data_IF_799660060399
#
_entry.id   IF_799660060399
#
_cell.length_a   1.000
_cell.length_b   1.000
_cell.length_c   1.000
_cell.angle_alpha   90.00
_cell.angle_beta   90.00
_cell.angle_gamma   90.00
#
_symmetry.space_group_name_H-M   'P 1'
#
loop_
_entity.id
_entity.type
_entity.pdbx_description
1 polymer ?
#
# COMPACT_ATOMS: atom_id res chain seq x y z
N UNK A 1 31.76 -18.54 8.73
CA UNK A 1 31.44 -17.39 7.59
C UNK A 1 31.58 -18.26 6.27
N UNK A 2 31.00 -18.53 5.88
CA UNK A 2 31.29 -18.73 4.16
C UNK A 2 30.37 -17.71 3.51
N UNK A 3 31.63 -17.11 2.65
CA UNK A 3 31.38 -15.85 1.44
C UNK A 3 30.55 -16.36 0.17
N UNK A 4 29.40 -16.46 0.61
CA UNK A 4 28.65 -16.52 -0.47
C UNK A 4 29.07 -15.55 -1.63
N UNK A 5 29.62 -16.10 -2.61
CA UNK A 5 29.76 -15.57 -3.84
C UNK A 5 29.08 -15.28 -5.05
N UNK A 6 28.67 -13.37 -4.86
CA UNK A 6 27.71 -13.14 -5.65
C UNK A 6 28.15 -13.23 -7.17
N UNK A 7 27.97 -14.53 -7.65
CA UNK A 7 28.60 -14.67 -8.85
C UNK A 7 27.52 -14.51 -9.39
N UNK A 8 27.19 -13.80 -10.94
CA UNK A 8 26.01 -13.82 -11.03
C UNK A 8 25.31 -14.73 -11.96
N UNK A 9 24.20 -15.05 -11.51
CA UNK A 9 23.21 -15.86 -12.07
C UNK A 9 22.76 -16.32 -13.53
N UNK A 10 23.56 -16.75 -14.69
CA UNK A 10 23.19 -16.70 -15.79
C UNK A 10 21.99 -17.54 -16.39
N UNK A 11 21.98 -18.53 -15.45
CA UNK A 11 20.55 -19.82 -15.71
C UNK A 11 19.06 -18.88 -16.30
N UNK A 12 19.30 -18.03 -14.22
CA UNK A 12 17.96 -17.05 -14.36
C UNK A 12 17.68 -16.26 -15.31
N UNK A 13 18.89 -15.59 -15.94
CA UNK A 13 18.41 -14.22 -16.88
C UNK A 13 18.50 -14.65 -18.13
N UNK A 14 19.11 -16.04 -18.42
CA UNK A 14 18.47 -16.92 -19.72
C UNK A 14 17.21 -17.17 -19.71
N UNK A 15 16.67 -18.21 -18.73
CA UNK A 15 15.16 -17.88 -18.25
C UNK A 15 14.28 -16.86 -18.46
N UNK A 16 14.63 -16.13 -17.64
CA UNK A 16 13.94 -14.91 -17.66
C UNK A 16 13.49 -13.92 -19.10
N UNK A 17 15.34 -14.11 -19.98
CA UNK A 17 15.18 -13.50 -21.43
C UNK A 17 13.76 -14.35 -21.96
N UNK A 18 13.78 -15.46 -21.95
CA UNK A 18 12.89 -16.50 -22.35
C UNK A 18 11.39 -16.31 -22.34
N UNK A 19 10.81 -16.05 -21.09
CA UNK A 19 10.03 -15.97 -20.43
C UNK A 19 9.23 -14.33 -20.32
N UNK A 20 10.30 -13.50 -20.65
CA UNK A 20 10.37 -12.28 -20.97
C UNK A 20 9.43 -12.21 -22.86
N UNK A 21 10.33 -12.65 -23.69
CA UNK A 21 10.12 -12.60 -24.83
C UNK A 21 8.33 -13.20 -25.33
N UNK A 22 8.16 -14.84 -24.59
CA UNK A 22 7.04 -15.55 -24.57
C UNK A 22 6.07 -14.38 -24.13
N UNK A 23 5.87 -13.69 -23.24
CA UNK A 23 5.06 -12.69 -22.36
C UNK A 23 4.94 -11.64 -23.27
N UNK A 24 5.41 -11.11 -24.07
CA UNK A 24 4.99 -9.82 -25.32
C UNK A 24 4.21 -11.44 -26.25
N UNK A 25 4.62 -12.39 -26.99
CA UNK A 25 3.48 -13.37 -27.42
C UNK A 25 2.42 -13.26 -27.38
N UNK A 26 1.33 -12.79 -26.86
CA UNK A 26 0.09 -12.73 -26.45
C UNK A 26 -0.85 -13.70 -27.08
N UNK A 27 -0.78 -13.83 -28.28
CA UNK A 27 -1.51 -15.12 -29.23
C UNK A 27 -0.98 -16.23 -28.69
N UNK A 28 0.57 -16.43 -28.52
CA UNK A 28 0.80 -17.96 -27.82
C UNK A 28 0.32 -18.29 -26.39
N UNK A 29 -0.60 -17.36 -25.32
CA UNK A 29 -0.89 -17.23 -24.36
C UNK A 29 -1.69 -18.65 -23.80
N UNK A 30 -2.64 -18.76 -25.06
CA UNK A 30 -3.85 -19.61 -24.90
C UNK A 30 -3.23 -20.99 -25.12
N UNK A 31 -1.99 -21.89 -25.55
CA UNK A 31 -1.50 -22.64 -26.06
C UNK A 31 -0.30 -23.41 -24.81
N UNK A 32 -0.29 -22.18 -24.03
CA UNK A 32 0.85 -22.71 -22.28
C UNK A 32 0.03 -22.84 -21.58
N UNK A 33 0.46 -24.38 -20.87
CA UNK A 33 0.26 -24.37 -19.46
C UNK A 33 -0.08 -23.29 -18.18
N UNK A 34 -1.31 -23.81 -17.84
CA UNK A 34 -1.53 -22.62 -16.33
C UNK A 34 -0.23 -22.40 -15.91
N UNK A 35 0.44 -23.37 -15.33
CA UNK A 35 1.71 -23.14 -14.83
C UNK A 35 2.84 -22.17 -15.37
N UNK A 36 3.16 -22.35 -16.54
CA UNK A 36 3.99 -21.52 -17.35
C UNK A 36 3.31 -20.21 -17.53
N UNK A 37 2.08 -20.02 -17.80
CA UNK A 37 1.79 -18.68 -17.86
C UNK A 37 1.24 -17.86 -16.71
N UNK A 38 1.44 -18.60 -15.33
CA UNK A 38 1.75 -17.62 -14.20
C UNK A 38 3.23 -17.30 -14.05
N UNK A 39 4.42 -18.02 -15.21
CA UNK A 39 5.56 -17.43 -14.71
C UNK A 39 5.81 -16.70 -15.63
N UNK A 40 5.14 -16.02 -16.24
CA UNK A 40 5.26 -14.95 -17.32
C UNK A 40 5.20 -13.48 -16.63
N UNK A 41 6.00 -12.46 -16.93
CA UNK A 41 6.24 -11.99 -16.62
C UNK A 41 5.54 -11.07 -17.38
N UNK A 42 4.28 -10.80 -17.59
CA UNK A 42 3.52 -10.14 -18.28
C UNK A 42 2.44 -8.73 -18.16
N UNK A 43 2.88 -8.48 -16.88
CA UNK A 43 3.26 -6.58 -16.34
C UNK A 43 4.33 -5.97 -16.64
N UNK A 44 5.39 -6.66 -16.44
CA UNK A 44 6.90 -5.94 -16.72
C UNK A 44 6.91 -5.21 -18.12
N UNK A 45 7.43 -3.47 -17.45
CA UNK A 45 7.99 -3.24 -18.48
C UNK A 45 9.52 -3.59 -18.81
N UNK A 46 10.14 -2.90 -19.90
CA UNK A 46 11.26 -2.87 -20.31
C UNK A 46 12.38 -2.70 -19.69
N UNK A 47 12.32 -1.64 -18.16
CA UNK A 47 13.03 -1.48 -17.02
C UNK A 47 13.07 -2.87 -16.26
N UNK A 48 12.12 -3.05 -15.97
CA UNK A 48 11.64 -4.25 -14.80
C UNK A 48 12.25 -5.44 -15.31
N UNK A 49 12.16 -5.76 -16.60
CA UNK A 49 13.00 -7.11 -17.10
C UNK A 49 14.49 -6.32 -17.37
N UNK A 50 15.37 -5.35 -17.61
CA UNK A 50 16.54 -5.33 -18.28
C UNK A 50 17.18 -5.24 -16.61
N UNK A 51 16.65 -4.59 -15.48
CA UNK A 51 17.43 -4.55 -14.13
C UNK A 51 17.45 -5.88 -13.34
N UNK A 52 16.71 -6.69 -13.81
CA UNK A 52 16.54 -8.14 -13.36
C UNK A 52 17.54 -9.11 -14.42
N UNK A 53 17.42 -9.29 -15.33
CA UNK A 53 18.48 -9.78 -16.39
C UNK A 53 19.51 -9.30 -16.13
N UNK A 54 20.06 -8.35 -15.62
CA UNK A 54 21.40 -7.77 -15.77
C UNK A 54 21.89 -7.86 -14.51
N UNK A 55 21.37 -7.90 -13.38
CA UNK A 55 21.42 -8.45 -12.01
C UNK A 55 21.79 -9.90 -12.10
N UNK A 56 21.13 -10.51 -12.86
CA UNK A 56 20.87 -12.33 -12.52
C UNK A 56 19.75 -12.64 -11.27
N UNK A 57 18.80 -11.28 -11.50
CA UNK A 57 17.50 -11.94 -10.38
C UNK A 57 17.96 -11.10 -9.06
N UNK A 58 19.51 -10.89 -8.57
CA UNK A 58 19.55 -10.05 -7.44
C UNK A 58 19.06 -8.23 -7.30
N UNK A 59 19.21 -7.87 -8.06
CA UNK A 59 18.13 -6.53 -8.07
C UNK A 59 16.82 -6.75 -9.11
N UNK A 60 15.72 -6.31 -8.11
CA UNK A 60 14.39 -6.43 -8.81
C UNK A 60 13.39 -5.31 -9.07
N UNK A 61 12.36 -5.17 -9.69
CA UNK A 61 11.52 -4.14 -9.18
C UNK A 61 10.22 -4.72 -8.12
N UNK A 62 9.95 -4.54 -7.13
CA UNK A 62 9.08 -4.94 -6.73
C UNK A 62 7.36 -4.31 -6.56
N UNK A 63 7.83 -3.12 -7.58
CA UNK A 63 6.36 -2.18 -7.92
C UNK A 63 6.64 -1.82 -9.31
N UNK A 64 5.76 -1.70 -10.04
CA UNK A 64 5.46 -1.07 -11.55
C UNK A 64 6.74 0.07 -11.55
N UNK A 65 7.83 -0.25 -12.34
CA UNK A 65 8.84 0.86 -13.07
C UNK A 65 8.08 2.59 -13.77
N UNK A 66 7.72 3.18 -13.15
CA UNK A 66 7.47 4.51 -13.62
C UNK A 66 8.33 5.61 -13.03
N UNK A 67 8.13 6.95 -14.16
CA UNK A 67 8.60 8.23 -13.49
C UNK A 67 7.42 9.47 -13.39
N UNK A 68 7.76 9.88 -12.32
CA UNK A 68 6.61 11.22 -12.34
C UNK A 68 7.06 12.38 -13.59
N UNK A 69 5.52 12.67 -13.67
CA UNK A 69 6.15 13.57 -15.14
C UNK A 69 5.88 14.87 -13.80
N UNK A 70 6.82 16.42 -14.12
CA UNK A 70 6.50 17.64 -13.67
C UNK A 70 5.32 18.15 -14.10
N UNK A 71 4.71 18.54 -13.25
CA UNK A 71 3.38 19.15 -13.61
C UNK A 71 3.37 20.14 -14.35
N UNK A 72 2.74 20.45 -15.05
CA UNK A 72 2.54 21.96 -15.81
C UNK A 72 2.04 22.96 -15.21
N UNK A 73 1.67 22.94 -13.60
CA UNK A 73 1.33 24.03 -12.70
C UNK A 73 1.52 23.75 -11.57
N UNK A 74 1.16 24.28 -10.26
CA UNK A 74 1.28 24.25 -9.37
C UNK A 74 0.52 24.68 -8.37
N UNK A 75 -0.52 24.94 -9.50
CA UNK A 75 -2.12 25.50 -9.14
C UNK A 75 -2.63 24.57 -8.37
N UNK A 76 -3.33 25.15 -7.53
CA UNK A 76 -4.13 23.63 -6.52
C UNK A 76 -5.51 23.50 -7.87
N UNK A 77 -5.88 21.96 -8.10
CA UNK A 77 -6.36 20.99 -8.71
C UNK A 77 -8.13 21.13 -8.84
N UNK A 78 -8.50 21.62 -7.61
CA UNK A 78 -10.15 22.01 -7.18
C UNK A 78 -10.09 22.97 -6.38
N UNK A 79 -11.50 23.82 -6.69
CA UNK A 79 -12.01 24.90 -6.09
C UNK A 79 -12.24 24.71 -4.32
N UNK A 80 -11.94 25.16 -3.26
CA UNK A 80 -12.60 24.76 -2.05
C UNK A 80 -12.92 25.88 -1.14
N UNK A 81 -13.25 25.86 0.19
CA UNK A 81 -13.78 26.58 1.17
C UNK A 81 -12.12 27.32 1.44
N UNK A 82 -11.81 28.03 1.70
CA UNK A 82 -10.60 29.33 1.99
C UNK A 82 -9.83 28.25 3.30
N UNK A 83 -10.54 27.86 4.10
CA UNK A 83 -9.94 27.50 5.69
C UNK A 83 -9.27 25.59 5.20
N UNK A 84 -9.66 25.60 4.04
CA UNK A 84 -8.46 24.46 3.71
C UNK A 84 -7.71 24.62 2.55
N UNK A 85 -7.99 26.13 1.69
CA UNK A 85 -6.85 26.16 0.44
C UNK A 85 -5.19 25.71 0.94
N UNK A 86 -4.77 25.33 0.08
CA UNK A 86 -3.64 25.23 -0.06
C UNK A 86 -3.04 26.06 -1.23
N UNK A 87 -1.87 26.99 -0.55
CA UNK A 87 -1.41 27.95 -1.76
C UNK A 87 -0.76 27.21 -2.77
N UNK A 88 0.39 27.86 -3.97
CA UNK A 88 0.96 27.26 -5.30
C UNK A 88 1.89 27.02 -3.91
N UNK A 89 2.56 27.65 -3.20
CA UNK A 89 3.50 27.37 -2.23
C UNK A 89 3.90 26.12 -1.65
N UNK A 90 2.54 25.56 -1.58
CA UNK A 90 2.08 24.22 -0.61
C UNK A 90 2.00 23.02 -2.18
N UNK A 91 1.61 23.46 -2.84
CA UNK A 91 1.35 22.51 -3.54
C UNK A 91 2.41 21.96 -4.00
N UNK A 92 3.50 23.18 -4.64
CA UNK A 92 5.23 23.12 -4.98
C UNK A 92 5.74 22.10 -3.95
N UNK A 93 5.72 22.36 -2.82
CA UNK A 93 6.46 21.49 -2.06
C UNK A 93 5.89 20.18 -2.10
N UNK A 94 5.02 19.64 -2.01
CA UNK A 94 4.30 18.64 -2.14
C UNK A 94 4.88 17.64 -3.72
N UNK A 95 5.05 18.44 -4.63
CA UNK A 95 5.44 18.20 -5.90
C UNK A 95 7.14 17.84 -5.92
N UNK A 96 7.41 19.05 -4.88
CA UNK A 96 9.17 18.60 -4.63
C UNK A 96 9.80 17.90 -3.28
N UNK A 97 9.18 17.37 -2.73
CA UNK A 97 8.92 16.46 -1.78
C UNK A 97 8.21 15.60 -1.39
N UNK A 98 7.09 15.24 -2.49
CA UNK A 98 6.30 14.13 -2.31
C UNK A 98 5.31 13.68 -1.10
N UNK A 99 5.41 15.05 0.13
CA UNK A 99 3.92 14.81 1.55
C UNK A 99 3.84 16.10 1.49
N UNK A 100 2.42 16.25 2.46
CA UNK A 100 2.28 17.90 3.15
C UNK A 100 1.77 17.49 3.95
N UNK A 101 2.47 18.80 5.35
CA UNK A 101 1.55 18.48 6.15
C UNK A 101 2.54 18.58 7.28
N UNK A 102 2.46 18.60 8.89
CA UNK A 102 0.85 17.57 9.00
C UNK A 102 -0.50 18.89 8.87
N UNK A 103 -1.76 18.50 9.35
CA UNK A 103 -2.77 19.12 9.48
C UNK A 103 -3.24 18.66 10.88
N UNK A 104 -4.15 19.87 11.46
CA UNK A 104 -5.30 19.31 12.03
C UNK A 104 -6.54 18.56 11.73
N UNK A 105 -6.84 17.19 12.42
CA UNK A 105 -8.18 16.62 11.96
C UNK A 105 -9.14 17.02 12.92
N UNK A 106 -8.52 16.13 13.76
CA UNK A 106 -9.67 16.19 15.37
C UNK A 106 -8.90 16.84 16.56
N UNK A 107 -9.46 16.87 17.62
CA UNK A 107 -9.18 17.14 18.66
C UNK A 107 -8.30 16.22 19.46
N UNK A 108 -7.19 15.99 20.11
CA UNK A 108 -6.18 15.12 20.90
C UNK A 108 -7.52 14.36 21.54
N UNK A 109 -8.33 14.63 22.14
CA UNK A 109 -9.47 14.36 22.83
C UNK A 109 -10.35 13.25 22.72
N UNK A 110 -11.21 14.23 21.28
CA UNK A 110 -11.70 13.47 20.73
C UNK A 110 -11.06 12.35 19.51
N UNK A 111 -9.68 12.37 19.70
CA UNK A 111 -8.98 11.08 18.92
C UNK A 111 -8.62 10.24 19.49
N UNK A 112 -8.51 10.38 20.89
CA UNK A 112 -8.31 9.25 21.85
C UNK A 112 -9.81 8.46 22.44
N UNK A 113 -10.82 9.19 21.99
CA UNK A 113 -12.21 8.77 22.47
C UNK A 113 -12.42 7.65 21.16
N UNK A 114 -12.01 7.93 20.02
CA UNK A 114 -12.01 7.59 18.96
C UNK A 114 -11.02 6.60 18.48
N UNK A 115 -9.68 6.25 18.91
CA UNK A 115 -8.89 5.32 18.98
C UNK A 115 -9.51 4.13 19.84
N UNK A 116 -9.83 4.12 21.40
CA UNK A 116 -10.51 3.69 21.96
C UNK A 116 -11.14 2.57 21.99
N UNK A 117 -12.55 3.25 21.05
CA UNK A 117 -13.61 2.73 20.09
C UNK A 117 -12.95 1.77 18.94
N UNK A 118 -12.04 2.04 18.19
CA UNK A 118 -11.97 1.37 16.84
C UNK A 118 -10.71 0.73 17.55
N UNK A 119 -9.39 0.64 17.97
CA UNK A 119 -8.52 -0.19 18.29
C UNK A 119 -9.39 -1.22 19.36
N UNK A 120 -9.84 -0.93 20.70
CA UNK A 120 -10.15 -1.78 21.82
C UNK A 120 -11.51 -2.21 21.84
N UNK A 121 -12.21 -2.16 20.74
CA UNK A 121 -13.64 -2.23 20.63
C UNK A 121 -14.24 -2.85 18.74
N UNK A 122 -13.85 -2.25 17.81
CA UNK A 122 -13.51 -2.41 16.35
C UNK A 122 -12.86 -3.66 15.89
N UNK A 123 -11.08 -3.49 16.29
CA UNK A 123 -10.52 -4.00 15.47
C UNK A 123 -10.38 -5.95 16.81
N UNK A 124 -11.43 -6.04 17.98
CA UNK A 124 -11.28 -7.45 18.67
C UNK A 124 -12.57 -7.63 17.66
N UNK A 125 -13.18 -7.78 16.63
CA UNK A 125 -14.41 -8.33 16.09
C UNK A 125 -13.60 -8.88 15.17
N UNK A 126 -13.97 -9.74 14.11
CA UNK A 126 -13.71 -9.94 13.01
C UNK A 126 -14.52 -9.26 11.94
N UNK A 127 -13.77 -8.76 10.23
CA UNK A 127 -14.22 -7.74 9.97
C UNK A 127 -15.74 -8.22 8.84
N UNK A 128 -16.63 -7.94 8.97
CA UNK A 128 -18.04 -8.52 7.89
C UNK A 128 -17.67 -8.25 6.49
N UNK A 129 -16.90 -7.15 6.33
CA UNK A 129 -16.57 -7.01 4.66
C UNK A 129 -15.03 -7.41 4.46
N UNK A 130 -14.21 -8.16 5.41
CA UNK A 130 -13.06 -9.16 4.98
C UNK A 130 -13.72 -9.80 3.93
N UNK A 131 -13.34 -9.82 2.78
CA UNK A 131 -13.22 -11.06 1.57
C UNK A 131 -12.49 -12.63 1.99
N UNK A 132 -12.26 -12.30 3.11
CA UNK A 132 -11.87 -13.46 4.02
C UNK A 132 -12.72 -13.94 5.19
N UNK A 133 -14.05 -13.89 5.12
CA UNK A 133 -14.54 -15.58 6.00
C UNK A 133 -13.46 -16.95 6.07
N UNK A 134 -13.63 -16.95 7.30
CA UNK A 134 -12.96 -18.66 7.57
C UNK A 134 -13.58 -19.34 6.53
N UNK A 135 -12.79 -20.13 5.72
CA UNK A 135 -13.14 -21.07 4.72
C UNK A 135 -13.23 -19.99 3.28
N UNK A 136 -12.81 -19.03 2.66
CA UNK A 136 -13.30 -18.53 2.09
C UNK A 136 -11.63 -17.98 1.38
N UNK A 137 -10.31 -18.56 1.93
CA UNK A 137 -8.80 -18.42 1.73
C UNK A 137 -8.36 -19.80 1.72
N UNK A 138 -6.90 -19.77 1.05
CA UNK A 138 -6.15 -21.33 1.50
C UNK A 138 -4.57 -20.06 1.58
N UNK A 139 -3.84 -20.72 2.60
CA UNK A 139 -2.27 -20.29 2.47
C UNK A 139 -2.15 -20.92 1.38
N UNK A 140 -0.79 -20.09 0.60
CA UNK A 140 -0.05 -20.58 -0.82
C UNK A 140 1.29 -20.88 0.49
N UNK A 141 1.17 -22.61 0.30
CA UNK A 141 2.47 -22.79 0.73
C UNK A 141 3.20 -23.94 -0.73
N UNK A 142 2.82 -23.20 -1.62
CA UNK A 142 3.63 -23.64 -3.00
C UNK A 142 4.77 -23.01 -3.56
N UNK A 143 4.75 -21.94 -2.85
CA UNK A 143 6.02 -21.38 -3.59
C UNK A 143 8.16 -21.43 -3.20
N UNK A 144 8.42 -22.12 -4.24
CA UNK A 144 9.73 -22.16 -3.85
C UNK A 144 10.38 -21.59 -3.11
N UNK A 145 10.12 -20.31 -2.76
CA UNK A 145 10.87 -19.43 -1.77
C UNK A 145 10.26 -19.53 -0.62
N UNK A 146 9.58 -20.58 -0.08
CA UNK A 146 8.83 -21.01 1.07
C UNK A 146 10.01 -21.21 2.10
N UNK A 147 10.15 -20.37 2.98
CA UNK A 147 10.40 -20.87 4.48
C UNK A 147 9.44 -21.22 4.86
N UNK A 148 8.33 -21.24 4.85
CA UNK A 148 7.05 -22.50 5.34
C UNK A 148 7.64 -23.54 5.29
N UNK A 149 7.98 -23.98 4.01
CA UNK A 149 8.48 -25.75 4.16
C UNK A 149 9.61 -26.23 4.96
N UNK A 150 10.14 -25.23 5.95
CA UNK A 150 11.13 -25.44 6.82
C UNK A 150 10.62 -25.27 8.50
N UNK A 151 9.20 -24.62 8.56
CA UNK A 151 8.75 -24.38 9.42
C UNK A 151 7.90 -25.34 10.07
N UNK A 152 8.00 -25.96 11.49
CA UNK A 152 7.22 -26.76 12.56
C UNK A 152 5.53 -26.13 12.31
N UNK A 153 4.96 -26.96 12.51
CA UNK A 153 3.45 -27.02 12.93
C UNK A 153 3.38 -25.87 13.75
N UNK A 154 3.62 -25.48 14.68
CA UNK A 154 3.62 -24.36 15.49
C UNK A 154 4.06 -23.02 14.70
N UNK A 155 4.95 -22.92 14.57
CA UNK A 155 5.54 -21.42 13.80
C UNK A 155 4.97 -21.24 12.65
N UNK A 156 4.31 -22.04 12.01
CA UNK A 156 3.21 -22.29 10.83
C UNK A 156 1.93 -21.57 11.48
N UNK A 157 1.82 -21.80 12.19
CA UNK A 157 0.62 -21.48 12.93
C UNK A 157 0.42 -20.41 13.47
N UNK A 158 1.66 -19.53 14.24
CA UNK A 158 1.88 -18.40 14.35
C UNK A 158 1.81 -17.48 13.41
N UNK A 159 2.27 -17.93 12.29
CA UNK A 159 2.18 -17.04 11.03
C UNK A 159 1.11 -16.77 10.50
N UNK A 160 0.24 -18.32 10.66
CA UNK A 160 -0.97 -17.40 9.78
C UNK A 160 -1.89 -16.94 10.50
N UNK A 161 -1.88 -17.18 11.93
CA UNK A 161 -2.45 -15.89 13.55
C UNK A 161 -2.21 -14.37 13.25
N UNK A 162 -0.68 -14.62 12.65
CA UNK A 162 -0.23 -13.33 12.16
C UNK A 162 -0.45 -12.46 11.36
N UNK A 163 -0.68 -12.78 10.05
CA UNK A 163 -1.23 -12.65 8.78
C UNK A 163 -2.63 -12.48 9.16
N UNK A 164 -3.64 -13.29 9.47
CA UNK A 164 -4.95 -13.13 9.80
C UNK A 164 -5.29 -11.81 10.49
N UNK A 165 -4.32 -11.59 11.39
CA UNK A 165 -4.55 -10.52 12.48
C UNK A 165 -4.00 -9.08 11.51
N UNK A 166 -3.41 -9.47 10.85
CA UNK A 166 -2.98 -8.42 10.08
C UNK A 166 -3.96 -7.73 8.65
N UNK A 167 -4.79 -8.81 8.08
CA UNK A 167 -6.03 -8.44 7.11
C UNK A 167 -6.88 -7.80 7.99
N UNK A 168 -7.26 -8.65 9.43
CA UNK A 168 -8.64 -7.76 10.02
C UNK A 168 -8.25 -6.08 10.45
N UNK A 169 -6.83 -5.96 10.13
CA UNK A 169 -6.63 -4.48 10.05
C UNK A 169 -7.32 -3.56 8.91
N UNK A 170 -7.48 -4.80 7.56
CA UNK A 170 -7.41 -3.99 6.33
C UNK A 170 -9.00 -3.34 6.26
N UNK A 171 -9.38 -2.34 5.50
CA UNK A 171 -10.70 -2.25 5.06
C UNK A 171 -12.14 -1.89 5.97
N UNK A 172 -11.38 -1.44 7.01
CA UNK A 172 -12.70 -1.45 8.34
C UNK A 172 -13.44 -0.51 8.21
N UNK A 173 -13.17 0.42 7.30
CA UNK A 173 -13.92 1.64 6.75
C UNK A 173 -15.39 1.14 5.92
N UNK A 174 -15.38 0.07 5.97
CA UNK A 174 -16.65 -0.93 5.29
C UNK A 174 -17.31 -1.14 6.41
N UNK A 175 -17.07 -1.78 7.52
CA UNK A 175 -17.88 -2.29 8.34
C UNK A 175 -17.90 -1.38 9.33
N UNK A 176 -17.55 0.11 9.34
CA UNK A 176 -17.71 1.33 10.39
C UNK A 176 -17.71 2.35 10.11
N UNK A 177 -19.07 3.21 10.34
CA UNK A 177 -19.43 4.43 9.67
C UNK A 177 -18.40 5.48 10.47
N UNK A 178 -17.82 5.43 11.69
CA UNK A 178 -17.20 6.68 12.30
C UNK A 178 -16.05 6.30 11.70
N UNK A 179 -15.97 5.53 11.22
CA UNK A 179 -13.85 5.12 10.41
C UNK A 179 -14.36 5.92 9.58
N UNK A 180 -15.18 5.20 8.68
CA UNK A 180 -15.15 5.96 7.32
C UNK A 180 -16.14 7.62 7.35
N UNK A 181 -16.65 8.01 8.28
CA UNK A 181 -16.81 9.53 8.63
C UNK A 181 -15.53 10.17 8.67
N UNK A 182 -14.39 9.72 9.69
CA UNK A 182 -12.89 10.65 9.76
C UNK A 182 -12.50 10.74 8.41
N UNK A 183 -12.38 10.01 7.08
CA UNK A 183 -12.33 10.26 5.79
C UNK A 183 -12.99 11.29 5.09
N UNK A 184 -14.09 11.10 5.68
CA UNK A 184 -14.92 11.63 4.54
C UNK A 184 -14.94 13.55 5.44
N UNK A 185 -14.22 13.90 6.28
CA UNK A 185 -13.84 14.90 6.82
C UNK A 185 -13.30 16.17 5.85
N UNK A 186 -14.24 17.57 5.69
CA UNK A 186 -13.36 17.99 4.58
C UNK A 186 -11.93 18.63 4.77
N UNK A 187 -11.27 18.61 5.85
CA UNK A 187 -9.75 18.53 6.33
C UNK A 187 -9.07 17.61 4.88
N UNK A 188 -9.65 16.28 5.31
CA UNK A 188 -8.95 15.49 4.54
C UNK A 188 -9.31 15.79 2.70
N UNK A 189 -10.23 15.55 2.29
CA UNK A 189 -11.21 15.63 1.19
C UNK A 189 -10.86 16.90 0.18
N UNK A 190 -11.33 17.80 1.05
CA UNK A 190 -10.89 19.07 -0.02
C UNK A 190 -9.57 19.68 -0.23
N UNK A 191 -8.24 18.71 0.89
CA UNK A 191 -6.76 19.00 0.23
C UNK A 191 -6.51 17.88 -0.76
N UNK A 192 -6.83 16.81 -0.58
CA UNK A 192 -6.49 15.67 -1.36
C UNK A 192 -7.30 16.42 -2.68
N UNK A 193 -8.42 16.71 -2.73
CA UNK A 193 -8.53 17.23 -4.22
C UNK A 193 -8.10 17.95 -4.58
N UNK A 194 -7.26 18.96 -3.92
CA UNK A 194 -6.60 19.93 -4.56
C UNK A 194 -5.11 19.68 -5.19
N UNK A 195 -4.73 18.58 -4.76
CA UNK A 195 -3.61 17.69 -5.45
C UNK A 195 -3.50 16.75 -6.37
N UNK A 196 -4.87 16.21 -5.75
CA UNK A 196 -5.07 14.93 -7.33
C UNK A 196 -6.35 15.14 -8.60
N UNK A 197 -7.59 16.29 -7.96
CA UNK A 197 -8.38 16.89 -8.82
C UNK A 197 -10.11 16.73 -7.94
N UNK A 198 -10.80 16.93 -8.45
CA UNK A 198 -11.86 16.90 -7.86
C UNK A 198 -12.61 15.46 -7.67
N UNK A 199 -12.69 15.01 -8.67
CA UNK A 199 -13.26 13.50 -8.46
C UNK A 199 -12.05 12.22 -7.76
N UNK A 200 -12.46 12.05 -6.09
CA UNK A 200 -11.55 11.13 -5.55
C UNK A 200 -12.41 10.34 -4.51
N UNK A 201 -11.80 9.31 -4.08
CA UNK A 201 -12.55 7.79 -3.97
C UNK A 201 -11.35 7.32 -2.81
N UNK A 202 -11.85 6.72 -1.67
CA UNK A 202 -11.57 6.02 -0.82
C UNK A 202 -11.07 4.39 -1.47
N UNK A 203 -10.04 3.85 -1.55
CA UNK A 203 -10.05 2.14 -1.99
C UNK A 203 -9.67 1.23 -0.37
N UNK A 204 -8.73 1.96 0.32
CA UNK A 204 -8.40 1.14 1.51
C UNK A 204 -8.23 2.08 2.53
N UNK A 205 -8.11 1.34 3.79
CA UNK A 205 -7.78 1.70 4.94
C UNK A 205 -6.94 0.96 5.65
N UNK A 206 -6.04 0.74 6.40
CA UNK A 206 -4.96 0.04 7.02
C UNK A 206 -4.81 0.53 8.25
N UNK A 207 -4.94 -0.11 9.72
CA UNK A 207 -4.23 0.20 10.38
C UNK A 207 -2.59 -0.61 11.31
N UNK A 208 -1.62 0.87 11.48
CA UNK A 208 -0.60 0.18 11.94
C UNK A 208 0.15 0.70 13.33
N UNK A 209 0.58 -0.64 13.67
CA UNK A 209 0.49 -0.83 15.48
C UNK A 209 2.49 -0.63 15.24
N UNK A 210 2.75 0.19 15.89
CA UNK A 210 4.40 -0.41 16.25
C UNK A 210 4.33 -0.34 17.87
N UNK A 211 4.49 -1.94 18.39
CA UNK A 211 4.76 -2.04 19.40
C UNK A 211 5.39 -1.79 20.31
N UNK A 212 5.74 -1.47 21.72
CA UNK A 212 6.93 -1.04 22.27
C UNK A 212 7.74 -2.01 22.17
N UNK A 213 9.38 -1.25 22.36
CA UNK A 213 10.20 -1.34 22.30
C UNK A 213 10.64 -2.07 21.10
N UNK A 214 9.99 -2.12 19.56
CA UNK A 214 10.23 -3.15 18.56
C UNK A 214 10.75 -1.86 17.57
N UNK A 215 11.53 -2.24 16.22
CA UNK A 215 11.49 -1.62 15.49
C UNK A 215 10.68 -1.12 14.51
N UNK A 216 10.39 -0.09 14.09
CA UNK A 216 9.88 0.67 13.07
C UNK A 216 9.71 0.31 11.82
N UNK A 217 9.14 0.25 10.96
CA UNK A 217 8.45 -0.01 9.28
C UNK A 217 9.85 0.51 8.66
N UNK A 218 10.55 -0.28 7.95
CA UNK A 218 11.68 -0.51 7.31
C UNK A 218 11.16 0.24 6.02
N UNK A 219 12.43 1.62 5.43
CA UNK A 219 12.12 2.20 4.29
C UNK A 219 11.75 1.51 2.89
N UNK A 220 10.44 1.82 1.95
CA UNK A 220 9.77 1.58 1.41
C UNK A 220 8.89 2.28 0.46
N UNK A 221 8.70 1.70 -1.26
CA UNK A 221 7.63 2.57 -1.86
C UNK A 221 6.78 1.51 -2.62
N UNK A 222 5.76 2.44 -2.82
CA UNK A 222 4.68 1.52 -3.16
C UNK A 222 3.67 2.96 -4.13
N UNK A 223 3.23 1.98 -5.02
CA UNK A 223 2.60 2.94 -5.99
C UNK A 223 1.42 2.17 -6.74
N UNK A 224 1.55 1.02 -7.19
CA UNK A 224 0.75 -0.04 -8.35
C UNK A 224 0.14 -1.13 -7.56
N UNK A 225 0.61 -1.55 -6.07
CA UNK A 225 0.59 -2.17 -5.35
C UNK A 225 0.89 -3.63 -6.50
N UNK A 226 1.66 -3.61 -7.20
CA UNK A 226 2.35 -4.99 -8.23
C UNK A 226 2.73 -5.93 -6.97
N UNK A 227 3.65 -5.34 -6.29
CA UNK A 227 4.69 -6.77 -5.35
C UNK A 227 3.36 -7.80 -4.27
N UNK A 228 2.11 -7.52 -4.27
CA UNK A 228 0.71 -8.24 -3.74
C UNK A 228 0.67 -9.29 -4.31
N UNK A 229 0.42 -8.92 -6.12
CA UNK A 229 -0.10 -10.43 -6.58
C UNK A 229 1.31 -10.92 -7.58
N UNK A 230 2.12 -9.74 -7.85
CA UNK A 230 3.52 -9.99 -9.12
C UNK A 230 2.95 -10.33 -10.03
N UNK A 231 1.74 -10.29 -10.95
CA UNK A 231 1.51 -10.70 -12.43
C UNK A 231 0.65 -9.84 -12.65
N UNK A 232 -0.39 -8.83 -11.97
CA UNK A 232 -1.03 -8.03 -12.28
C UNK A 232 -0.94 -6.98 -11.07
N UNK A 233 -1.22 -5.92 -11.35
CA UNK A 233 -0.74 -4.30 -10.53
C UNK A 233 -2.78 -4.61 -9.59
N UNK A 234 -2.51 -4.00 -8.31
CA UNK A 234 -4.19 -3.66 -7.95
C UNK A 234 -4.53 -2.64 -8.14
N UNK A 235 -3.70 -1.52 -8.52
CA UNK A 235 -3.79 -0.20 -8.62
C UNK A 235 -3.28 0.14 -10.14
N UNK A 236 -4.69 0.38 -11.27
CA UNK A 236 -4.29 0.75 -12.10
C UNK A 236 -4.91 2.25 -12.94
N UNK A 237 -3.80 2.86 -12.88
CA UNK A 237 -4.32 4.18 -13.50
C UNK A 237 -4.44 4.62 -14.56
N UNK A 238 -4.82 5.81 -15.60
CA UNK A 238 -4.67 5.94 -16.45
C UNK A 238 -3.15 5.99 -17.06
N UNK A 239 -2.76 6.67 -16.60
CA UNK A 239 -1.10 7.05 -16.57
C UNK A 239 -0.35 6.80 -15.48
N UNK A 240 0.73 5.85 -15.28
CA UNK A 240 1.58 5.82 -13.97
C UNK A 240 2.61 6.98 -13.99
N UNK A 241 2.47 7.85 -14.79
CA UNK A 241 3.85 8.49 -14.78
C UNK A 241 3.20 10.28 -14.03
N UNK A 242 1.36 9.59 -13.94
CA UNK A 242 1.11 11.35 -13.44
C UNK A 242 0.83 11.12 -11.76
N UNK A 243 0.42 11.72 -10.87
CA UNK A 243 -0.08 11.24 -9.70
C UNK A 243 -1.37 11.24 -9.31
N UNK A 244 -2.16 9.83 -9.67
CA UNK A 244 -2.74 9.11 -9.16
C UNK A 244 -3.48 8.81 -7.90
N UNK A 245 -2.98 8.98 -6.95
CA UNK A 245 -2.79 8.44 -5.39
C UNK A 245 -2.46 9.09 -4.42
N UNK A 246 -3.12 9.38 -3.52
CA UNK A 246 -2.14 9.81 -2.15
C UNK A 246 -2.76 8.57 -0.77
N UNK A 247 -2.29 8.64 0.22
CA UNK A 247 -1.78 8.07 1.81
C UNK A 247 -2.24 9.32 2.53
N UNK A 248 -3.20 9.39 3.11
CA UNK A 248 -3.80 10.29 4.18
C UNK A 248 -3.88 8.91 5.79
N UNK A 249 -2.22 9.79 6.28
CA UNK A 249 -1.81 9.15 7.18
C UNK A 249 -2.31 9.56 8.13
N UNK A 250 -2.95 8.83 9.52
CA UNK A 250 -3.56 9.89 10.72
C UNK A 250 -2.94 9.38 11.66
N UNK A 251 -2.67 10.16 12.93
CA UNK A 251 -2.15 9.60 14.41
C UNK A 251 -3.18 9.47 15.14
N UNK A 252 -3.30 8.20 15.29
CA UNK A 252 -4.63 7.33 15.95
C UNK A 252 -4.00 7.86 18.06
N UNK A 253 -2.38 7.81 18.11
CA UNK A 253 -2.03 8.30 18.96
C UNK A 253 -0.98 9.12 18.75
N UNK A 254 -0.44 9.99 19.78
CA UNK A 254 0.70 11.12 19.49
C UNK A 254 2.23 9.98 18.76
N UNK A 255 2.53 10.63 17.49
CA UNK A 255 3.71 9.87 16.74
C UNK A 255 4.62 10.67 17.23
N UNK A 256 6.04 10.41 17.93
CA UNK A 256 7.48 11.33 17.99
C UNK A 256 8.49 10.62 17.51
N UNK A 257 9.71 10.98 18.34
CA UNK A 257 10.91 10.69 17.88
C UNK A 257 11.43 9.34 18.89
N UNK A 258 10.48 9.48 19.92
CA UNK A 258 10.37 8.06 20.95
C UNK A 258 10.17 6.84 20.69
N UNK A 259 8.80 6.85 20.08
CA UNK A 259 7.62 6.12 20.05
C UNK A 259 7.41 5.52 18.43
N UNK A 260 8.16 5.67 17.60
CA UNK A 260 8.25 5.73 16.20
C UNK A 260 7.24 6.19 15.32
N UNK A 261 7.56 7.68 15.07
CA UNK A 261 7.06 8.47 14.06
C UNK A 261 7.52 7.88 12.84
N UNK A 262 6.62 8.69 11.64
CA UNK A 262 6.86 8.36 10.64
C UNK A 262 8.04 9.22 10.02
N UNK A 263 8.76 8.52 8.88
CA UNK A 263 10.10 9.17 8.43
C UNK A 263 9.90 8.84 6.97
N UNK A 264 10.20 9.84 6.00
CA UNK A 264 10.01 10.00 4.93
C UNK A 264 11.67 10.69 4.38
N UNK A 265 11.80 10.38 2.92
CA UNK A 265 12.98 10.51 2.07
C UNK A 265 12.71 11.64 1.17
N UNK A 266 12.43 12.87 1.29
CA UNK A 266 12.18 13.92 0.13
C UNK A 266 12.71 13.61 -0.78
N UNK A 267 11.64 14.16 -1.97
CA UNK A 267 12.49 14.09 -3.59
C UNK A 267 12.36 12.74 -4.34
N UNK A 268 12.43 11.89 -3.13
CA UNK A 268 12.41 10.21 -4.10
C UNK A 268 11.38 9.85 -4.83
N UNK A 269 10.21 10.59 -4.49
CA UNK A 269 9.01 10.25 -5.55
C UNK A 269 8.90 10.22 -6.83
N UNK A 270 9.71 11.29 -7.19
CA UNK A 270 9.91 11.09 -8.87
C UNK A 270 10.57 9.85 -9.59
N UNK A 271 10.71 9.28 -9.37
CA UNK A 271 10.65 7.48 -9.89
C UNK A 271 10.43 6.36 -8.83
N UNK A 272 10.38 5.56 -9.16
CA UNK A 272 10.34 4.14 -8.45
C UNK A 272 11.43 3.16 -8.57
N UNK A 273 12.18 3.19 -7.56
CA UNK A 273 13.32 2.38 -7.44
C UNK A 273 13.38 0.74 -7.64
N UNK A 274 14.68 0.35 -7.53
CA UNK A 274 14.31 -1.68 -7.81
C UNK A 274 15.21 -1.51 -6.21
N UNK A 275 14.83 -3.10 -5.74
CA UNK A 275 15.02 -3.46 -4.72
C UNK A 275 16.13 -4.62 -4.95
N UNK A 276 17.53 -4.31 -3.96
CA UNK A 276 18.23 -5.19 -4.13
C UNK A 276 17.64 -6.02 -3.12
N UNK A 277 17.87 -7.72 -3.45
CA UNK A 277 17.34 -8.84 -2.61
C UNK A 277 18.54 -9.45 -1.36
N UNK A 278 18.16 -9.11 -0.08
CA UNK A 278 19.30 -9.72 1.13
C UNK A 278 19.02 -11.09 1.22
N UNK A 279 19.49 -11.38 2.22
CA UNK A 279 19.43 -12.70 3.13
C UNK A 279 18.35 -13.33 3.19
N UNK A 280 17.63 -14.34 3.53
CA UNK A 280 16.28 -14.67 4.00
C UNK A 280 16.21 -14.40 5.29
N UNK A 281 15.62 -13.79 6.05
CA UNK A 281 15.07 -13.38 7.38
C UNK A 281 14.14 -13.84 8.05
N UNK A 282 14.22 -13.71 9.50
CA UNK A 282 13.06 -14.63 9.91
C UNK A 282 12.09 -13.38 11.01
N UNK A 283 12.81 -12.07 10.62
CA UNK A 283 11.78 -10.89 10.91
C UNK A 283 11.27 -10.80 9.56
N UNK A 284 9.57 -11.27 9.38
CA UNK A 284 8.52 -11.19 8.79
C UNK A 284 8.10 -9.84 9.03
N UNK A 285 7.98 -9.04 10.09
CA UNK A 285 7.43 -8.03 10.84
C UNK A 285 7.30 -6.89 10.10
N UNK A 286 8.44 -6.32 9.56
CA UNK A 286 8.80 -5.18 9.50
C UNK A 286 9.49 -4.68 7.91
N UNK A 287 9.17 -5.94 7.04
CA UNK A 287 9.73 -5.80 5.73
C UNK A 287 8.83 -6.11 5.11
N UNK A 288 7.83 -4.96 3.99
CA UNK A 288 7.08 -4.96 2.94
C UNK A 288 7.37 -6.09 1.46
N UNK A 289 8.91 -6.47 1.29
CA UNK A 289 9.04 -6.72 0.67
C UNK A 289 9.41 -8.17 0.57
N UNK A 290 8.56 -9.03 1.73
CA UNK A 290 8.23 -10.28 1.71
C UNK A 290 9.83 -11.03 2.73
N UNK A 291 10.22 -12.25 2.24
CA UNK A 291 10.51 -12.91 3.69
C UNK A 291 12.41 -13.04 3.27
N UNK A 292 13.05 -11.76 2.49
CA UNK A 292 14.09 -11.16 2.39
C UNK A 292 14.76 -10.02 3.20
N UNK A 293 15.83 -9.95 3.61
CA UNK A 293 16.27 -8.79 4.39
C UNK A 293 16.82 -7.71 3.08
N UNK A 294 15.76 -6.99 2.49
CA UNK A 294 15.70 -6.30 1.56
C UNK A 294 16.01 -4.93 1.56
N UNK A 295 16.54 -4.41 0.54
CA UNK A 295 16.42 -2.70 0.67
C UNK A 295 16.53 -2.05 -0.94
N UNK A 296 16.06 -1.09 -0.89
CA UNK A 296 16.20 0.20 -1.94
C UNK A 296 17.38 0.48 -2.71
N UNK A 297 17.80 -0.13 -3.43
CA UNK A 297 18.71 0.13 -4.47
C UNK A 297 18.38 1.66 -5.33
N UNK A 298 18.85 2.31 -4.15
CA UNK A 298 18.67 4.26 -4.61
C UNK A 298 20.12 4.35 -5.27
N UNK A 299 20.00 5.38 -6.57
CA UNK A 299 21.46 5.55 -6.82
C UNK A 299 22.04 6.68 -6.00
N UNK A 300 23.28 6.37 -5.80
CA UNK A 300 24.10 7.82 -5.13
C UNK A 300 24.40 8.08 -3.75
N UNK A 301 24.05 8.95 -3.51
CA UNK A 301 23.68 8.92 -1.85
C UNK A 301 22.39 9.16 -1.55
N UNK A 302 22.17 8.27 -0.84
CA UNK A 302 20.27 8.22 0.24
C UNK A 302 20.41 9.67 0.55
N UNK A 303 19.00 10.33 0.46
CA UNK A 303 18.54 11.56 0.72
C UNK A 303 18.29 11.24 2.32
N UNK A 304 19.00 12.33 3.63
CA UNK A 304 18.86 12.26 4.84
C UNK A 304 17.47 11.79 4.67
N UNK A 305 17.09 11.20 6.11
CA UNK A 305 15.24 10.54 6.42
C UNK A 305 14.88 12.16 7.18
N UNK A 306 13.60 12.55 6.91
CA UNK A 306 12.52 13.77 7.50
C UNK A 306 11.78 13.16 8.27
N UNK A 307 11.95 13.16 10.14
CA UNK A 307 11.10 12.96 10.54
C UNK A 307 9.66 13.14 10.73
N UNK A 308 8.70 13.05 10.74
CA UNK A 308 7.29 13.34 10.82
C UNK A 308 6.63 13.34 12.43
N UNK A 309 7.23 14.20 13.39
CA UNK A 309 6.14 13.95 14.70
C UNK A 309 4.64 14.55 14.18
N UNK A 310 3.85 13.83 15.05
CA UNK A 310 2.76 14.05 15.17
C UNK A 310 1.69 14.33 16.59
N UNK A 311 0.76 15.18 16.93
CA UNK A 311 -0.11 14.73 17.93
C UNK A 311 -1.05 13.82 17.29
N UNK A 312 -1.92 12.75 18.49
CA UNK A 312 -2.92 12.48 18.63
C UNK A 312 -3.95 13.56 17.46
N UNK A 313 -4.91 12.70 16.67
CA UNK A 313 -5.61 13.95 15.60
C UNK A 313 -5.20 14.54 14.54
N UNK A 314 -4.08 14.74 14.44
CA UNK A 314 -2.85 15.04 12.89
C UNK A 314 -2.59 14.19 11.96
N UNK A 315 -3.22 14.25 10.89
CA UNK A 315 -2.85 14.05 9.55
C UNK A 315 -1.52 14.49 9.07
N UNK A 316 -0.87 14.27 8.13
CA UNK A 316 -0.19 13.93 6.76
C UNK A 316 -0.51 13.58 5.61
N UNK A 317 -0.56 14.03 4.30
CA UNK A 317 -0.86 13.44 3.01
C UNK A 317 0.68 12.98 2.18
N UNK A 318 0.65 12.08 1.77
CA UNK A 318 1.88 12.01 0.95
C UNK A 318 1.51 11.20 -0.43
N UNK A 319 2.34 11.10 -1.21
CA UNK A 319 2.31 9.94 -2.20
C UNK A 319 2.99 8.53 -2.08
N UNK A 320 2.50 7.15 -2.42
CA UNK A 320 3.10 6.50 -1.74
C UNK A 320 4.59 6.17 -2.48
N UNK A 321 5.14 6.67 -3.75
CA UNK A 321 5.90 6.82 -4.60
C UNK A 321 6.97 6.89 -3.68
N UNK A 322 6.95 8.30 -2.34
CA UNK A 322 7.91 8.82 -1.70
C UNK A 322 8.44 7.57 -1.10
N UNK A 323 9.94 7.50 -0.76
CA UNK A 323 10.80 6.41 0.16
C UNK A 323 10.22 6.65 1.54
N UNK A 324 9.47 5.91 2.50
CA UNK A 324 8.78 6.40 3.55
C UNK A 324 8.97 4.96 4.60
N UNK A 325 8.95 5.40 5.62
CA UNK A 325 9.14 4.27 7.08
C UNK A 325 8.43 4.28 8.07
N UNK A 326 8.61 4.52 9.26
CA UNK A 326 8.80 4.44 10.77
C UNK A 326 10.19 4.56 11.51
N UNK A 327 10.80 5.13 12.04
CA UNK A 327 11.44 4.86 13.71
C UNK A 327 11.27 4.07 14.34
N UNK A 328 12.20 2.97 15.14
CA UNK A 328 11.82 2.58 16.09
C UNK A 328 11.08 2.75 17.06
N UNK A 329 9.86 2.06 17.94
CA UNK A 329 9.39 2.50 19.43
C UNK A 329 10.37 2.32 20.38
N UNK A 330 11.11 2.89 21.67
CA UNK A 330 11.58 2.85 22.33
C UNK A 330 10.73 3.24 23.46
N UNK A 331 9.40 3.16 23.66
CA UNK A 331 8.81 3.59 24.53
C UNK A 331 8.06 2.52 24.92
N UNK A 332 7.72 2.31 25.92
CA UNK A 332 6.17 1.16 26.94
C UNK A 332 5.09 0.91 26.03
N UNK A 333 4.68 2.20 25.26
CA UNK A 333 3.26 2.42 24.62
C UNK A 333 3.43 1.71 23.34
N UNK A 334 2.27 1.58 22.94
CA UNK A 334 1.81 1.19 21.21
C UNK A 334 1.89 2.60 21.13
N UNK A 335 2.48 2.67 19.69
CA UNK A 335 2.10 3.74 18.80
C UNK A 335 1.21 3.39 17.38
N UNK A 336 -0.35 4.08 17.27
CA UNK A 336 -1.29 3.56 16.12
C UNK A 336 -1.06 4.56 15.28
N UNK A 337 -1.46 4.42 14.13
CA UNK A 337 -1.76 4.96 12.87
C UNK A 337 -2.48 4.40 12.17
N UNK A 338 -3.31 5.79 11.04
CA UNK A 338 -4.62 4.98 10.51
C UNK A 338 -4.22 5.79 9.09
N UNK A 339 -4.15 4.18 8.26
CA UNK A 339 -3.75 4.98 6.83
C UNK A 339 -5.57 4.93 5.78
N UNK A 340 -5.46 5.87 5.09
CA UNK A 340 -6.17 5.76 4.04
C UNK A 340 -5.74 6.19 2.82
N UNK A 341 -6.34 5.18 1.60
CA UNK A 341 -5.93 4.86 0.27
C UNK A 341 -6.68 6.10 -0.54
N UNK A 342 -6.30 7.32 -0.86
CA UNK A 342 -7.56 8.43 -1.73
C UNK A 342 -6.92 8.19 -3.51
N UNK A 343 -7.76 7.52 -4.16
CA UNK A 343 -7.30 7.54 -5.54
C UNK A 343 -8.32 8.48 -6.05
N UNK A 344 -8.08 8.97 -7.91
CA UNK A 344 -8.95 9.43 -8.53
C UNK A 344 -9.49 8.53 -9.33
N UNK A 345 -10.97 8.81 -9.46
CA UNK A 345 -11.67 8.04 -10.01
C UNK A 345 -11.50 7.19 -11.15
N UNK A 346 -10.72 8.14 -12.31
CA UNK A 346 -9.81 7.60 -13.42
C UNK A 346 -8.58 6.31 -12.94
N UNK A 347 -8.50 6.13 -11.88
CA UNK A 347 -7.87 4.70 -11.83
C UNK A 347 -8.91 3.49 -11.38
N UNK A 348 -8.19 2.63 -12.09
CA UNK A 348 -9.08 1.14 -11.85
C UNK A 348 -8.21 0.48 -10.61
N UNK A 349 -9.01 0.14 -9.02
CA UNK A 349 -8.69 -0.42 -8.46
C UNK A 349 -9.15 -2.01 -8.63
N UNK A 350 -8.21 -2.98 -8.36
CA UNK A 350 -7.70 -4.35 -8.65
C UNK A 350 -8.83 -4.70 -10.33
N UNK A 351 -8.10 -5.32 -11.19
CA UNK A 351 -8.62 -6.11 -12.68
C UNK A 351 -9.91 -6.64 -12.33
N UNK A 352 -10.40 -6.80 -13.92
CA UNK A 352 -12.10 -7.61 -13.83
C UNK A 352 -11.97 -8.69 -13.05
N UNK A 353 -10.81 -9.62 -13.51
CA UNK A 353 -10.45 -10.47 -13.79
C UNK A 353 -10.13 -11.24 -11.66
N UNK A 354 -9.55 -10.21 -10.98
CA UNK A 354 -9.01 -10.01 -9.52
C UNK A 354 -10.36 -10.01 -8.77
N UNK A 355 -11.81 -9.08 -9.44
CA UNK A 355 -12.59 -8.95 -8.78
C UNK A 355 -13.85 -9.90 -9.30
N UNK A 356 -13.97 -10.57 -10.45
CA UNK A 356 -14.69 -11.58 -10.76
C UNK A 356 -14.30 -13.50 -10.37
N UNK A 357 -13.24 -13.31 -10.17
CA UNK A 357 -12.37 -14.38 -9.91
C UNK A 357 -11.76 -14.62 -8.39
N UNK A 358 -11.15 -15.45 -8.45
CA UNK A 358 -10.35 -15.49 -6.84
C UNK A 358 -8.87 -14.66 -7.10
N UNK A 359 -8.79 -14.23 -5.99
CA UNK A 359 -7.58 -13.09 -6.37
C UNK A 359 -6.68 -14.26 -5.17
N UNK A 360 -5.22 -13.98 -5.67
CA UNK A 360 -4.31 -13.88 -4.79
C UNK A 360 -3.31 -13.09 -4.34
N UNK A 361 -2.73 -12.89 -3.20
CA UNK A 361 -1.64 -12.28 -2.41
C UNK A 361 -0.77 -13.16 -2.28
N UNK A 362 0.34 -12.56 -2.70
CA UNK A 362 2.02 -12.93 -2.53
C UNK A 362 2.22 -12.87 -1.40
N UNK A 363 1.84 -11.50 -1.21
CA UNK A 363 2.20 -10.80 -0.08
C UNK A 363 2.05 -11.01 1.67
N UNK A 364 0.25 -11.59 1.30
CA UNK A 364 -0.34 -11.88 2.38
C UNK A 364 -0.28 -13.82 2.70
N UNK A 365 0.65 -14.20 1.45
CA UNK A 365 0.37 -15.99 1.33
C UNK A 365 -0.78 -16.43 0.95
N UNK A 366 -1.36 -16.21 0.38
CA UNK A 366 -3.14 -16.40 0.23
C UNK A 366 -3.74 -16.05 -1.03
N UNK A 367 -4.22 -17.54 -1.30
CA UNK A 367 -4.88 -17.89 -2.62
C UNK A 367 -6.41 -17.64 -2.21
N UNK A 368 -7.31 -18.06 -3.54
CA UNK A 368 -8.77 -17.54 -3.41
C UNK A 368 -9.18 -16.42 -2.62
N UNK A 369 -8.79 -15.63 -2.71
CA UNK A 369 -9.54 -14.52 -2.42
C UNK A 369 -10.39 -14.08 -2.86
N UNK A 370 -11.81 -14.02 -1.87
CA UNK A 370 -13.03 -13.20 -2.79
C UNK A 370 -12.94 -11.56 -2.61
N UNK A 371 -13.06 -10.71 -3.63
CA UNK A 371 -13.20 -9.34 -3.10
C UNK A 371 -14.47 -9.20 -3.32
N UNK A 372 -15.50 -10.07 -3.48
CA UNK A 372 -17.45 -9.54 -3.85
C UNK A 372 -17.60 -8.58 -2.68
N UNK A 373 -17.46 -8.35 -1.40
CA UNK A 373 -17.60 -7.42 -0.28
C UNK A 373 -16.90 -6.57 -0.74
N UNK A 374 -15.77 -5.78 -1.43
CA UNK A 374 -14.88 -4.71 -1.72
C UNK A 374 -15.78 -3.93 -2.19
N UNK A 375 -15.85 -2.63 -1.78
CA UNK A 375 -16.25 -1.59 -2.51
C UNK A 375 -15.31 -0.34 -2.11
N UNK A 376 -15.23 0.49 -3.49
CA UNK A 376 -14.52 1.91 -3.10
C UNK A 376 -15.72 2.76 -2.71
N UNK A 377 -15.04 3.75 -1.74
CA UNK A 377 -15.81 5.04 -1.47
C UNK A 377 -15.71 6.50 -2.37
N UNK A 378 -16.68 6.78 -2.66
CA UNK A 378 -16.47 7.93 -3.40
C UNK A 378 -16.21 8.62 -2.18
N UNK A 379 -15.25 10.09 -2.30
CA UNK A 379 -15.06 10.78 -1.23
C UNK A 379 -15.58 11.97 -1.34
N UNK A 380 -15.40 12.40 -3.33
CA UNK A 380 -16.11 13.71 -3.48
C UNK A 380 -16.17 13.07 -5.08
N UNK A 381 -17.06 14.52 -5.49
CA UNK A 381 -16.76 14.28 -7.18
C UNK A 381 -17.93 13.62 -7.48
N UNK A 382 -17.64 13.12 -8.67
CA UNK A 382 -18.23 12.19 -9.64
C UNK A 382 -17.59 11.05 -9.89
N UNK A 383 -18.03 9.91 -10.01
CA UNK A 383 -16.81 9.00 -10.84
C UNK A 383 -18.25 8.59 -12.38
N UNK A 384 -17.15 9.19 -13.33
CA UNK A 384 -17.49 9.37 -15.06
C UNK A 384 -17.04 7.82 -15.50
N UNK A 385 -16.18 7.31 -14.97
CA UNK A 385 -15.51 5.89 -15.55
C UNK A 385 -16.13 4.54 -15.35
N UNK A 386 -16.59 4.53 -14.61
CA UNK A 386 -17.21 3.40 -14.21
C UNK A 386 -16.17 1.85 -13.80
N UNK A 387 -15.06 2.28 -13.09
CA UNK A 387 -14.07 1.35 -13.38
C UNK A 387 -14.34 0.73 -11.79
N UNK A 388 -14.63 1.14 -11.05
CA UNK A 388 -14.83 0.25 -9.94
C UNK A 388 -16.32 0.55 -8.99
N UNK A 389 -16.46 -0.68 -8.40
CA UNK A 389 -17.69 -1.19 -7.45
C UNK A 389 -17.80 -0.03 -6.07
N UNK A 390 -19.00 0.77 -6.16
CA UNK A 390 -18.89 1.79 -4.73
C UNK A 390 -20.06 1.38 -3.69
N UNK A 391 -19.93 1.22 -2.58
CA UNK A 391 -20.44 1.27 -1.55
C UNK A 391 -21.88 2.38 -1.91
N UNK A 392 -23.30 1.41 -1.93
CA UNK A 392 -24.45 2.17 -1.76
C UNK A 392 -24.57 2.82 -0.71
N UNK A 393 -24.43 4.41 -0.79
CA UNK A 393 -25.14 4.95 0.40
C UNK A 393 -26.10 4.10 1.05
N UNK A 394 -26.17 3.78 2.70
CA UNK A 394 -26.51 2.99 3.15
C UNK A 394 -27.79 3.81 3.39
N UNK A 395 -28.99 3.65 2.92
CA UNK A 395 -30.14 4.28 3.05
C UNK A 395 -30.69 3.83 5.09
N UNK A 396 -30.58 5.38 5.83
CA UNK A 396 -30.32 5.31 6.87
C UNK A 396 -31.88 3.98 6.94
N UNK A 397 -31.80 3.46 8.01
CA UNK A 397 -33.05 2.56 8.38
C UNK A 397 -33.94 3.38 9.05
N UNK A 398 -35.39 4.18 8.93
CA UNK A 398 -36.32 4.75 9.24
C UNK A 398 -36.11 4.20 10.76
N UNK A 399 -36.50 4.01 11.12
CA UNK A 399 -36.97 3.63 12.57
C UNK A 399 -37.74 4.04 12.49
N UNK A 400 -39.03 3.37 11.91
CA UNK A 400 -40.97 3.38 12.49
C UNK A 400 -40.84 3.42 13.72
N UNK A 401 -41.30 4.39 14.23
CA UNK A 401 -41.63 4.28 15.44
C UNK A 401 -43.06 3.71 15.15
N UNK A 402 -43.40 2.58 16.07
CA UNK A 402 -44.83 2.24 15.74
C UNK A 402 -44.92 2.23 17.85
#
# INVERSE_FOLDING_TARGET
>A
MTSISNSFDWSFSIKLAALYVLAQLKFLHGFLSETLREQLPTAWNFEMFWVAFKSGGQTVYYDYYCKLKEPESYQPKAKVESKFQLTEGDVRFFHENGYIGPFDLVSPEEMEDLRKYLVDSLLTKESDNLSFSQGDYEFDTTSEDDLLTSWDEEMTQEYKEYYLELMNRLNRHLDDDRLLELFKKPEITERAAQLLGPDILLWRTKFFEIHPHSGGTKLHQATTWFYENQQESVVNPADHNELYQLTCWIALTDANLVNGCMQILPGTHKEIYPIKLGEMSQDLTNNIYGSRDSEIDYPGVTPEPHTIPMKAGQFYMFTERVIHGSIDNKSAQSRWGLNGRIATTNTRIYTPKMLNGLHRSKYFKLKNISLDKWRAVLLRGEDRYGYNRYTTATKKKELVKS
#
